data_IF_154532041021
#
_entry.id   IF_154532041021
#
_cell.length_a   1.000
_cell.length_b   1.000
_cell.length_c   1.000
_cell.angle_alpha   90.00
_cell.angle_beta   90.00
_cell.angle_gamma   90.00
#
_symmetry.space_group_name_H-M   'P 1'
#
loop_
_entity.id
_entity.type
_entity.pdbx_description
1 polymer ?
#
# COMPACT_ATOMS: atom_id res chain seq x y z
N UNK A 1 -38.15 0.70 -1.61
CA UNK A 1 -37.09 -0.35 -1.64
C UNK A 1 -36.06 0.86 -0.50
N UNK A 2 -35.26 0.14 0.08
CA UNK A 2 -34.32 0.92 0.69
C UNK A 2 -32.92 0.86 -0.46
N UNK A 3 -32.75 2.00 -0.53
CA UNK A 3 -31.55 1.53 -1.89
C UNK A 3 -30.22 1.10 -1.27
N UNK A 4 -29.99 2.02 -0.02
CA UNK A 4 -28.55 1.59 0.89
C UNK A 4 -28.36 0.10 0.84
N UNK A 5 -29.33 -0.31 2.27
CA UNK A 5 -29.55 -1.35 2.20
C UNK A 5 -29.33 -3.24 0.44
N UNK A 6 -29.81 -2.38 -0.65
CA UNK A 6 -29.51 -3.02 -1.46
C UNK A 6 -28.28 -2.97 -1.95
N UNK A 7 -27.92 -1.92 -1.99
CA UNK A 7 -26.88 -1.72 -2.22
C UNK A 7 -25.49 -2.30 -1.46
N UNK A 8 -25.74 -2.82 -0.59
CA UNK A 8 -25.08 -3.22 0.77
C UNK A 8 -25.13 -4.54 0.51
N UNK A 9 -25.67 -5.15 0.27
CA UNK A 9 -26.17 -6.94 -0.28
C UNK A 9 -25.62 -6.79 -1.17
N UNK A 10 -25.51 -5.89 -2.64
CA UNK A 10 -25.20 -6.01 -3.61
C UNK A 10 -23.60 -6.30 -3.32
N UNK A 11 -22.75 -5.21 -2.93
CA UNK A 11 -21.10 -5.14 -2.83
C UNK A 11 -20.89 -6.63 -1.86
N UNK A 12 -21.63 -6.69 -0.74
CA UNK A 12 -21.26 -7.85 -0.44
C UNK A 12 -21.72 -9.35 -0.55
N UNK A 13 -22.36 -9.63 -1.86
CA UNK A 13 -22.67 -10.73 -2.93
C UNK A 13 -21.50 -10.92 -3.77
N UNK A 14 -20.78 -9.79 -4.23
CA UNK A 14 -19.66 -9.55 -5.03
C UNK A 14 -18.45 -9.43 -4.58
N UNK A 15 -18.42 -9.12 -3.33
CA UNK A 15 -17.22 -9.52 -2.84
C UNK A 15 -16.97 -11.07 -2.11
N UNK A 16 -17.96 -11.92 -1.72
CA UNK A 16 -18.02 -12.74 -1.03
C UNK A 16 -18.01 -14.08 -2.36
N UNK A 17 -18.54 -14.10 -3.53
CA UNK A 17 -19.17 -14.71 -4.45
C UNK A 17 -20.41 -15.52 -4.15
N UNK A 18 -21.25 -15.33 -2.84
CA UNK A 18 -22.06 -16.44 -2.45
C UNK A 18 -23.11 -15.55 -1.42
N UNK A 19 -24.29 -15.64 -1.99
CA UNK A 19 -25.54 -15.05 -1.66
C UNK A 19 -25.29 -15.31 0.17
N UNK A 20 -25.33 -17.13 0.54
CA UNK A 20 -24.91 -17.41 2.40
C UNK A 20 -24.05 -16.75 2.29
N UNK A 21 -22.66 -16.43 2.08
CA UNK A 21 -21.85 -15.58 2.98
C UNK A 21 -21.92 -14.37 3.46
N UNK A 22 -22.86 -13.82 1.64
CA UNK A 22 -23.28 -12.00 2.74
C UNK A 22 -24.38 -11.98 3.22
N UNK A 23 -25.41 -13.02 3.28
CA UNK A 23 -26.35 -13.12 4.48
C UNK A 23 -25.81 -12.94 6.00
N UNK A 24 -25.01 -14.17 5.77
CA UNK A 24 -24.34 -14.32 7.39
C UNK A 24 -23.50 -12.81 7.67
N UNK A 25 -22.95 -12.64 6.83
CA UNK A 25 -22.26 -10.92 6.92
C UNK A 25 -23.12 -9.79 7.36
N UNK A 26 -23.97 -9.70 6.75
CA UNK A 26 -25.33 -8.90 6.58
C UNK A 26 -26.31 -8.87 7.90
N UNK A 27 -26.17 -10.13 8.48
CA UNK A 27 -27.43 -10.71 9.68
C UNK A 27 -28.83 -10.33 9.49
N UNK A 28 -29.20 -10.93 7.74
CA UNK A 28 -29.93 -11.55 7.23
C UNK A 28 -30.71 -12.57 6.51
N UNK A 29 -31.36 -13.05 6.19
CA UNK A 29 -32.13 -14.32 5.37
C UNK A 29 -31.24 -14.33 3.87
N UNK A 30 -31.14 -15.53 3.52
CA UNK A 30 -30.23 -16.02 2.10
C UNK A 30 -31.79 -14.93 1.30
N UNK A 31 -33.08 -15.47 1.83
CA UNK A 31 -33.82 -14.77 0.90
C UNK A 31 -34.19 -13.37 0.82
N UNK A 32 -34.48 -12.75 1.49
CA UNK A 32 -33.96 -11.39 2.16
C UNK A 32 -32.79 -10.70 1.47
N UNK A 33 -31.56 -10.93 1.09
CA UNK A 33 -30.32 -10.47 -0.11
C UNK A 33 -30.73 -10.84 -1.25
N UNK A 34 -31.13 -11.82 -1.77
CA UNK A 34 -31.94 -12.34 -2.95
C UNK A 34 -32.73 -11.43 -3.72
N UNK A 35 -33.45 -10.95 -2.70
CA UNK A 35 -34.70 -10.16 -2.88
C UNK A 35 -34.00 -8.50 -3.52
N UNK A 36 -33.35 -7.97 -2.43
CA UNK A 36 -32.52 -7.03 -2.49
C UNK A 36 -32.06 -6.84 -4.11
N UNK A 37 -31.09 -8.18 -4.93
CA UNK A 37 -30.44 -7.93 -5.66
C UNK A 37 -31.80 -7.93 -6.58
N UNK A 38 -32.61 -8.93 -6.74
CA UNK A 38 -34.01 -8.51 -7.71
C UNK A 38 -34.26 -7.19 -7.85
N UNK A 39 -34.72 -6.62 -6.63
CA UNK A 39 -35.40 -5.31 -6.37
C UNK A 39 -34.56 -3.86 -6.94
N UNK A 40 -33.11 -3.92 -7.16
CA UNK A 40 -31.65 -3.05 -7.73
C UNK A 40 -32.07 -3.66 -8.92
N UNK A 41 -31.72 -4.78 -9.52
CA UNK A 41 -31.84 -5.27 -10.85
C UNK A 41 -32.74 -4.61 -11.75
N UNK A 42 -34.01 -4.95 -10.65
CA UNK A 42 -35.00 -3.94 -11.21
C UNK A 42 -35.51 -2.60 -11.65
N UNK A 43 -34.78 -1.67 -10.14
CA UNK A 43 -34.84 -0.68 -10.40
C UNK A 43 -33.92 0.32 -11.32
N UNK A 44 -32.70 -0.77 -11.59
CA UNK A 44 -31.57 -0.10 -12.56
C UNK A 44 -31.71 -0.36 -14.18
N UNK A 45 -32.99 -1.70 -14.58
CA UNK A 45 -33.27 -2.04 -15.79
C UNK A 45 -32.66 -2.90 -16.34
N UNK A 46 -31.39 -3.34 -15.61
CA UNK A 46 -30.27 -4.30 -15.98
C UNK A 46 -30.44 -5.45 -14.86
N UNK A 47 -29.58 -6.65 -14.95
CA UNK A 47 -28.99 -7.62 -14.36
C UNK A 47 -27.39 -7.09 -14.16
N UNK A 48 -27.86 -7.54 -12.95
CA UNK A 48 -25.74 -7.88 -12.05
C UNK A 48 -25.40 -8.86 -12.29
N UNK A 49 -26.42 -9.83 -11.78
CA UNK A 49 -25.78 -11.12 -11.45
C UNK A 49 -26.58 -12.17 -12.90
N UNK A 50 -25.86 -13.14 -13.35
CA UNK A 50 -26.03 -14.24 -13.94
C UNK A 50 -26.66 -15.04 -12.99
N UNK A 51 -27.77 -16.07 -13.37
CA UNK A 51 -28.24 -17.05 -12.39
C UNK A 51 -27.97 -18.07 -12.58
N UNK A 52 -26.78 -18.67 -12.40
CA UNK A 52 -26.65 -20.15 -12.11
C UNK A 52 -26.95 -20.52 -10.59
N UNK A 53 -27.61 -21.63 -10.03
CA UNK A 53 -28.23 -22.04 -9.43
C UNK A 53 -27.30 -22.21 -7.65
N UNK A 54 -25.49 -22.58 -7.91
CA UNK A 54 -24.74 -22.34 -6.83
C UNK A 54 -23.79 -21.22 -7.21
N UNK A 55 -23.66 -20.20 -7.78
CA UNK A 55 -22.45 -19.15 -8.01
C UNK A 55 -22.82 -18.00 -8.45
N UNK A 56 -23.06 -16.59 -8.10
CA UNK A 56 -23.20 -15.77 -8.31
C UNK A 56 -22.15 -14.74 -9.72
N UNK A 57 -22.46 -15.34 -10.79
CA UNK A 57 -21.65 -15.08 -11.72
C UNK A 57 -21.95 -13.26 -12.10
N UNK A 58 -20.60 -12.42 -12.00
CA UNK A 58 -21.22 -10.95 -11.96
C UNK A 58 -21.58 -10.81 -13.67
N UNK A 59 -22.45 -9.97 -14.02
CA UNK A 59 -22.29 -9.28 -15.49
C UNK A 59 -20.96 -7.94 -15.69
N UNK A 60 -20.71 -7.52 -17.31
CA UNK A 60 -19.75 -6.81 -16.93
C UNK A 60 -20.32 -5.36 -16.80
N UNK A 61 -21.58 -5.01 -16.49
CA UNK A 61 -22.26 -4.02 -15.49
C UNK A 61 -22.45 -3.85 -14.09
N UNK A 62 -22.58 -5.22 -13.93
CA UNK A 62 -22.05 -5.64 -12.12
C UNK A 62 -20.67 -4.77 -11.60
N UNK A 63 -19.63 -5.04 -12.92
CA UNK A 63 -18.31 -4.35 -12.35
C UNK A 63 -18.41 -2.92 -12.10
N UNK A 64 -18.73 -2.44 -13.43
CA UNK A 64 -18.98 -1.00 -13.23
C UNK A 64 -19.96 -0.38 -11.81
N UNK A 65 -20.83 -1.23 -11.79
CA UNK A 65 -22.25 -0.44 -10.60
C UNK A 65 -21.40 -0.78 -9.79
N UNK A 66 -20.39 -1.84 -8.89
CA UNK A 66 -19.60 -2.28 -8.03
C UNK A 66 -18.96 -1.02 -7.73
N UNK A 67 -17.80 -0.74 -8.31
CA UNK A 67 -17.48 0.90 -7.90
C UNK A 67 -17.78 1.45 -7.81
N UNK A 68 -19.03 1.95 -8.72
CA UNK A 68 -20.21 3.12 -8.17
C UNK A 68 -20.78 3.05 -6.58
N UNK A 69 -21.47 1.48 -6.28
CA UNK A 69 -21.92 1.25 -4.51
C UNK A 69 -20.80 1.56 -3.80
N UNK A 70 -19.68 1.50 -3.83
CA UNK A 70 -18.67 1.24 -3.00
C UNK A 70 -17.78 2.59 -2.89
N UNK A 71 -18.34 3.76 -4.07
CA UNK A 71 -17.98 5.11 -3.76
C UNK A 71 -19.06 5.67 -3.07
N UNK A 72 -20.01 5.02 -3.06
CA UNK A 72 -21.51 6.07 -2.52
C UNK A 72 -21.51 5.47 -1.46
N UNK A 73 -21.53 4.30 -0.87
CA UNK A 73 -21.68 3.57 0.76
C UNK A 73 -20.37 4.46 1.52
N UNK A 74 -19.05 4.32 0.42
CA UNK A 74 -17.94 5.12 1.57
C UNK A 74 -18.17 6.38 2.03
N UNK A 75 -18.85 7.16 1.29
CA UNK A 75 -18.90 8.71 1.18
C UNK A 75 -20.19 9.14 2.51
N UNK A 76 -21.40 8.05 2.49
CA UNK A 76 -22.24 7.92 3.41
C UNK A 76 -21.50 7.56 4.72
N UNK A 77 -20.59 6.37 5.25
CA UNK A 77 -19.66 6.41 6.15
C UNK A 77 -18.89 7.14 6.47
N UNK A 78 -18.48 8.55 5.29
CA UNK A 78 -17.67 9.12 6.11
C UNK A 78 -18.64 10.36 6.27
N UNK A 79 -19.32 10.89 6.08
CA UNK A 79 -20.27 12.09 6.60
C UNK A 79 -20.80 11.42 7.93
N UNK A 80 -21.21 10.29 7.92
CA UNK A 80 -21.55 9.91 9.61
C UNK A 80 -20.47 9.97 10.35
N UNK A 81 -19.17 9.69 10.29
CA UNK A 81 -18.30 9.71 10.73
C UNK A 81 -17.87 11.08 10.95
N UNK A 82 -18.14 11.92 9.78
CA UNK A 82 -17.93 13.45 10.29
C UNK A 82 -18.69 13.76 11.37
N UNK A 83 -19.43 13.84 11.82
CA UNK A 83 -20.96 13.83 12.21
C UNK A 83 -20.63 13.11 13.73
N UNK A 84 -20.19 11.82 13.83
CA UNK A 84 -19.84 11.07 15.02
C UNK A 84 -18.61 12.02 15.60
N UNK A 85 -17.40 11.92 15.38
CA UNK A 85 -16.30 13.40 15.32
C UNK A 85 -17.30 14.26 15.90
N UNK A 86 -18.29 15.06 15.70
CA UNK A 86 -18.52 16.47 16.02
C UNK A 86 -19.26 16.15 17.06
N UNK A 87 -19.90 15.49 17.36
CA UNK A 87 -20.75 14.64 19.32
C UNK A 87 -20.06 14.07 19.76
N UNK A 88 -18.45 14.73 19.94
CA UNK A 88 -17.49 14.38 20.91
C UNK A 88 -17.31 12.08 21.16
N UNK A 89 -17.50 11.73 20.48
CA UNK A 89 -17.23 10.09 20.46
C UNK A 89 -16.49 10.02 19.46
N UNK A 90 -15.13 10.51 19.30
CA UNK A 90 -14.10 9.95 18.82
C UNK A 90 -14.17 8.57 19.15
N UNK A 91 -14.08 7.84 17.95
CA UNK A 91 -13.43 6.58 17.51
C UNK A 91 -12.06 6.30 18.05
N UNK A 92 -11.69 5.87 19.24
CA UNK A 92 -10.47 6.31 19.72
C UNK A 92 -9.67 4.96 18.76
N UNK A 93 -9.73 4.49 17.97
CA UNK A 93 -9.68 3.79 17.05
C UNK A 93 -8.71 4.80 15.98
N UNK A 94 -7.21 4.79 15.79
CA UNK A 94 -6.78 5.18 14.56
C UNK A 94 -6.41 4.24 13.63
N UNK A 95 -7.10 4.01 12.30
CA UNK A 95 -6.86 3.11 10.79
C UNK A 95 -5.57 3.68 10.24
N UNK A 96 -4.79 2.71 10.14
CA UNK A 96 -3.32 2.78 9.56
C UNK A 96 -3.41 1.53 8.04
N UNK A 97 -3.42 2.47 7.52
CA UNK A 97 -2.88 1.25 5.85
C UNK A 97 -0.80 1.31 6.04
N UNK A 98 -0.65 0.89 5.50
CA UNK A 98 1.39 0.74 5.07
C UNK A 98 1.84 -0.51 4.17
N UNK A 99 2.63 -0.42 3.72
CA UNK A 99 3.33 -1.10 2.90
C UNK A 99 4.03 -2.07 3.79
N UNK A 100 3.76 -3.51 3.25
CA UNK A 100 3.65 -5.01 3.90
C UNK A 100 5.34 -5.12 4.54
N UNK A 101 6.53 -4.66 3.82
CA UNK A 101 7.84 -5.08 4.44
C UNK A 101 7.98 -3.83 5.18
N UNK A 102 7.73 -2.55 4.65
CA UNK A 102 7.67 -1.53 5.86
C UNK A 102 7.28 -1.76 6.87
N UNK A 103 5.68 -2.38 7.06
CA UNK A 103 4.68 -2.45 7.97
C UNK A 103 5.42 -3.12 9.32
N UNK A 104 5.93 -4.42 8.38
CA UNK A 104 6.74 -5.50 9.07
C UNK A 104 8.12 -5.37 9.84
N UNK A 105 8.48 -4.81 9.10
CA UNK A 105 10.21 -4.90 9.58
C UNK A 105 10.30 -3.66 10.08
N UNK A 106 9.56 -2.62 9.96
CA UNK A 106 10.03 -0.81 10.73
C UNK A 106 9.15 -0.47 12.01
N UNK A 107 7.66 -0.13 11.07
CA UNK A 107 6.28 0.50 11.41
C UNK A 107 6.08 -0.73 12.43
N UNK A 108 6.24 -1.43 13.16
CA UNK A 108 5.10 -2.35 14.05
C UNK A 108 5.90 -2.12 15.39
N UNK A 109 7.30 -1.52 15.07
CA UNK A 109 8.13 -1.69 16.59
C UNK A 109 7.38 -0.19 17.13
N UNK A 110 7.73 0.72 15.87
CA UNK A 110 7.22 2.35 16.37
C UNK A 110 5.61 2.15 16.70
N UNK A 111 4.94 1.37 16.21
CA UNK A 111 3.26 1.26 16.67
C UNK A 111 3.09 0.57 18.24
N UNK A 112 4.19 -0.21 18.79
CA UNK A 112 4.19 -1.27 19.93
C UNK A 112 4.36 0.00 20.81
N UNK A 113 5.68 0.66 20.48
CA UNK A 113 5.83 2.53 21.26
C UNK A 113 4.92 3.18 21.22
N UNK A 114 4.39 3.68 20.13
CA UNK A 114 3.26 4.51 20.54
C UNK A 114 1.98 4.01 21.04
N UNK A 115 1.26 2.51 20.91
CA UNK A 115 0.55 2.12 22.19
C UNK A 115 0.69 2.29 23.11
N UNK A 116 2.21 2.07 23.40
CA UNK A 116 2.34 2.16 25.06
C UNK A 116 1.87 3.67 25.57
N UNK A 117 3.10 4.71 24.95
CA UNK A 117 2.87 5.75 25.03
C UNK A 117 1.15 6.39 25.04
N UNK A 118 0.52 5.94 24.45
CA UNK A 118 -0.90 6.88 24.48
C UNK A 118 -2.28 5.51 24.26
N UNK A 119 -1.82 4.82 25.47
CA UNK A 119 -3.38 3.92 25.73
C UNK A 119 -4.48 3.89 25.52
N UNK A 120 -5.02 5.07 25.33
CA UNK A 120 -6.56 5.25 24.84
C UNK A 120 -6.88 5.04 23.66
N UNK A 121 -5.88 5.26 22.95
CA UNK A 121 -5.51 5.07 21.58
C UNK A 121 -5.55 3.72 20.79
N UNK A 122 -6.67 2.93 20.31
CA UNK A 122 -6.57 1.92 19.78
C UNK A 122 -5.93 1.95 18.00
N UNK A 123 -5.37 1.20 18.07
CA UNK A 123 -4.44 0.82 16.67
C UNK A 123 -5.12 -0.04 16.06
N UNK A 124 -5.84 0.27 15.02
CA UNK A 124 -5.94 -0.86 13.53
C UNK A 124 -4.50 -0.51 12.94
N UNK A 125 -4.02 -1.68 12.07
CA UNK A 125 -3.03 -1.77 11.01
C UNK A 125 -3.26 -2.70 10.00
N UNK A 126 -3.51 -1.95 8.75
CA UNK A 126 -3.43 -3.25 7.41
C UNK A 126 -2.17 -2.99 6.88
N UNK A 127 -1.54 -3.96 6.25
CA UNK A 127 -0.39 -4.46 5.78
C UNK A 127 -0.89 -4.56 4.09
N UNK A 128 -0.57 -3.65 2.40
CA UNK A 128 -0.96 -3.70 1.85
C UNK A 128 0.03 -3.52 0.79
N UNK A 129 0.59 -4.11 -0.21
CA UNK A 129 1.42 -3.44 -1.38
C UNK A 129 0.33 -3.02 -2.42
N UNK A 130 0.12 -1.87 -2.07
CA UNK A 130 -0.67 -1.19 -3.46
C UNK A 130 0.05 0.25 -4.12
N UNK A 131 -0.31 0.27 -5.32
CA UNK A 131 -0.06 1.89 -5.74
C UNK A 131 -1.20 2.29 -5.25
N UNK A 132 -0.74 3.65 -4.54
CA UNK A 132 -1.13 4.48 -3.70
C UNK A 132 -2.14 5.41 -4.29
N UNK A 133 -3.31 4.98 -4.02
CA UNK A 133 -4.52 5.98 -4.83
C UNK A 133 -5.27 6.61 -3.58
N UNK A 134 -5.22 7.97 -3.51
CA UNK A 134 -5.66 8.94 -2.98
C UNK A 134 -7.18 8.38 -2.66
N UNK A 135 -8.36 8.43 -3.49
CA UNK A 135 -9.62 7.95 -3.60
C UNK A 135 -9.59 6.73 -2.82
N UNK A 136 -9.12 5.68 -3.08
CA UNK A 136 -9.18 4.42 -2.33
C UNK A 136 -9.03 4.37 -1.10
N UNK A 137 -8.08 5.31 -0.59
CA UNK A 137 -7.59 5.44 0.60
C UNK A 137 -8.85 6.04 1.58
N UNK A 138 -9.21 7.02 1.13
CA UNK A 138 -10.55 7.27 1.67
C UNK A 138 -12.05 7.04 2.22
N UNK A 139 -12.06 6.14 0.76
CA UNK A 139 -13.18 5.00 0.85
C UNK A 139 -13.06 3.73 1.72
N UNK A 140 -11.89 2.88 1.62
CA UNK A 140 -12.10 2.17 2.95
C UNK A 140 -11.63 2.45 4.10
N UNK A 141 -12.06 3.84 4.48
CA UNK A 141 -12.06 4.12 6.16
C UNK A 141 -10.68 4.26 6.91
N UNK A 142 -9.92 4.44 6.25
CA UNK A 142 -8.83 4.96 6.78
C UNK A 142 -8.21 6.20 7.09
N UNK A 143 -7.54 6.37 8.21
CA UNK A 143 -7.30 7.83 8.86
C UNK A 143 -6.28 7.77 8.55
N UNK A 144 -5.28 7.22 8.20
CA UNK A 144 -3.79 7.69 8.08
C UNK A 144 -3.32 6.63 7.01
N UNK A 145 -2.40 6.76 5.63
CA UNK A 145 -1.39 5.88 4.85
C UNK A 145 0.29 6.21 5.52
N UNK A 146 1.00 5.18 5.60
CA UNK A 146 1.76 5.08 5.17
C UNK A 146 2.71 4.83 3.88
N UNK A 147 2.97 5.78 3.04
CA UNK A 147 3.31 5.74 1.33
C UNK A 147 4.86 5.57 1.30
N UNK A 148 5.45 4.99 0.46
CA UNK A 148 6.83 5.43 -0.38
C UNK A 148 6.31 5.79 -1.42
N UNK A 149 6.32 6.82 -1.36
CA UNK A 149 6.18 7.53 -3.13
C UNK A 149 6.63 9.10 -3.32
N UNK A 150 6.63 9.45 -4.37
CA UNK A 150 6.55 11.10 -4.53
C UNK A 150 5.07 11.24 -5.02
N UNK A 151 4.45 11.72 -4.41
CA UNK A 151 2.89 12.35 -3.72
C UNK A 151 2.66 13.61 -5.51
N UNK A 152 1.28 13.09 -5.90
CA UNK A 152 1.21 13.93 -7.13
C UNK A 152 0.17 15.09 -5.96
N UNK A 153 -0.20 16.20 -6.85
CA UNK A 153 -0.96 17.26 -6.16
C UNK A 153 -2.42 16.61 -5.90
N UNK A 154 -3.07 16.38 -4.65
CA UNK A 154 -4.33 15.55 -4.35
C UNK A 154 -5.00 16.56 -3.08
N UNK A 155 -6.03 16.34 -2.99
CA UNK A 155 -6.84 16.51 -1.83
C UNK A 155 -6.50 16.09 -0.14
N UNK A 156 -5.30 15.28 -0.40
CA UNK A 156 -5.01 14.25 0.96
C UNK A 156 -3.60 15.77 1.21
N UNK A 157 -3.13 15.57 2.64
CA UNK A 157 -2.36 16.08 3.50
C UNK A 157 -0.95 15.03 3.61
N UNK A 158 -0.10 15.61 3.09
CA UNK A 158 1.37 14.60 2.59
C UNK A 158 2.39 15.57 3.53
N UNK A 159 2.80 14.50 4.77
CA UNK A 159 3.74 14.98 5.71
C UNK A 159 5.16 14.00 5.70
N UNK A 160 6.06 14.81 5.17
CA UNK A 160 7.50 13.23 5.15
C UNK A 160 7.94 13.26 6.34
N UNK A 161 8.35 11.97 6.71
CA UNK A 161 8.31 11.17 8.16
C UNK A 161 9.89 11.24 7.72
N UNK A 162 10.96 10.58 6.32
CA UNK A 162 12.16 10.58 6.28
C UNK A 162 12.42 9.99 4.81
N UNK A 163 13.50 10.10 4.72
CA UNK A 163 14.07 9.59 3.27
C UNK A 163 14.21 8.14 3.81
N UNK A 164 13.67 7.63 2.30
CA UNK A 164 14.35 5.98 2.69
C UNK A 164 15.51 5.68 1.31
N UNK A 165 16.33 5.23 1.70
CA UNK A 165 17.92 4.65 0.86
C UNK A 165 17.12 3.16 0.53
N UNK A 166 17.65 3.47 -0.71
CA UNK A 166 17.72 1.76 -2.12
C UNK A 166 19.07 1.45 -1.98
N UNK A 167 19.29 0.01 -2.64
CA UNK A 167 20.42 -0.18 -2.96
C UNK A 167 19.97 -1.28 -4.13
N UNK A 168 20.96 -1.14 -5.09
CA UNK A 168 21.53 -2.10 -6.19
C UNK A 168 22.06 -3.18 -5.46
N UNK A 169 21.27 -4.48 -5.74
CA UNK A 169 22.31 -5.63 -5.00
C UNK A 169 22.12 -7.12 -5.64
N UNK A 170 22.90 -7.98 -5.52
CA UNK A 170 22.87 -9.27 -5.98
C UNK A 170 23.50 -10.29 -4.79
N UNK A 171 23.31 -11.70 -4.81
CA UNK A 171 24.43 -12.20 -3.87
C UNK A 171 25.62 -12.68 -4.46
N UNK A 172 26.57 -12.68 -3.66
CA UNK A 172 27.69 -12.98 -4.14
C UNK A 172 28.08 -13.94 -5.41
N UNK A 173 27.25 -15.07 -5.16
CA UNK A 173 27.21 -16.68 -5.89
C UNK A 173 26.53 -16.41 -7.21
N UNK A 174 25.66 -15.25 -7.40
CA UNK A 174 25.04 -14.59 -8.68
C UNK A 174 25.95 -13.65 -8.97
N UNK A 175 26.74 -13.10 -8.58
CA UNK A 175 28.00 -12.49 -9.47
C UNK A 175 28.70 -13.11 -10.05
N UNK A 176 29.50 -14.59 -8.50
CA UNK A 176 30.37 -15.16 -9.43
C UNK A 176 30.45 -16.06 -11.01
N UNK A 177 28.60 -16.38 -11.09
CA UNK A 177 28.34 -16.97 -11.92
C UNK A 177 28.09 -16.36 -13.50
N UNK A 178 27.40 -15.13 -13.27
CA UNK A 178 27.10 -14.23 -14.17
C UNK A 178 27.84 -12.90 -14.57
N UNK A 179 28.75 -12.90 -13.57
CA UNK A 179 29.93 -11.44 -13.82
C UNK A 179 29.09 -10.39 -12.48
N UNK A 180 30.13 -9.51 -12.76
CA UNK A 180 29.52 -8.21 -11.74
C UNK A 180 29.70 -6.97 -12.91
N UNK A 181 28.61 -6.64 -12.76
CA UNK A 181 27.95 -5.22 -14.05
C UNK A 181 29.08 -4.11 -13.37
N UNK A 182 29.67 -4.02 -14.57
CA UNK A 182 30.43 -2.31 -14.41
C UNK A 182 29.99 -0.93 -15.04
N UNK A 183 28.87 -1.10 -15.81
CA UNK A 183 28.04 -0.28 -16.27
C UNK A 183 26.45 -0.49 -15.90
N UNK A 184 25.84 0.44 -16.10
CA UNK A 184 24.38 0.91 -16.23
C UNK A 184 24.23 -0.23 -17.17
N UNK A 185 24.82 -0.33 -18.67
CA UNK A 185 24.09 -0.97 -19.68
C UNK A 185 24.55 -2.07 -19.73
N UNK A 186 25.41 -3.08 -18.55
CA UNK A 186 25.43 -4.31 -18.61
C UNK A 186 24.09 -5.05 -17.59
N UNK A 187 23.46 -4.38 -16.91
CA UNK A 187 21.92 -4.46 -16.76
C UNK A 187 21.01 -4.75 -17.14
N UNK A 188 21.53 -4.64 -18.37
CA UNK A 188 20.86 -5.24 -19.50
C UNK A 188 20.98 -6.95 -20.18
N UNK A 189 22.40 -7.00 -19.42
CA UNK A 189 22.62 -8.62 -19.57
C UNK A 189 22.01 -9.33 -18.35
N UNK A 190 21.59 -9.19 -17.14
CA UNK A 190 21.65 -9.80 -16.15
C UNK A 190 20.03 -9.96 -16.07
N UNK A 191 19.67 -10.94 -15.14
CA UNK A 191 18.29 -11.24 -14.70
C UNK A 191 18.02 -10.14 -13.47
N UNK A 192 17.20 -9.34 -13.77
CA UNK A 192 16.91 -7.73 -13.21
C UNK A 192 15.38 -8.56 -12.23
N UNK A 193 15.33 -8.37 -11.16
CA UNK A 193 13.96 -8.74 -10.04
C UNK A 193 13.56 -7.35 -10.32
N UNK A 194 12.28 -7.30 -10.58
CA UNK A 194 11.49 -6.10 -10.67
C UNK A 194 10.42 -5.64 -9.29
N UNK A 195 10.50 -4.63 -9.34
CA UNK A 195 8.97 -4.05 -8.20
C UNK A 195 8.30 -3.80 -9.09
N UNK A 196 6.78 -4.53 -8.98
CA UNK A 196 5.41 -3.98 -9.28
C UNK A 196 4.76 -2.94 -9.03
N UNK A 197 4.34 -2.12 -9.70
CA UNK A 197 3.47 -0.53 -8.59
C UNK A 197 5.12 -0.02 -8.07
N UNK A 198 5.90 0.10 -7.90
CA UNK A 198 7.12 1.27 -7.40
C UNK A 198 7.17 2.20 -8.73
N UNK A 199 7.01 2.27 -9.56
CA UNK A 199 7.12 3.05 -10.50
C UNK A 199 6.21 3.11 -11.86
N UNK A 200 6.05 4.10 -12.62
CA UNK A 200 5.21 4.21 -13.81
C UNK A 200 5.51 2.72 -14.85
N UNK A 201 6.60 2.28 -14.67
CA UNK A 201 6.95 1.77 -15.26
C UNK A 201 8.15 0.46 -14.88
N UNK A 202 7.85 -0.34 -14.20
CA UNK A 202 8.56 -1.35 -13.45
C UNK A 202 9.84 -1.68 -14.31
N UNK A 203 10.25 -1.52 -15.51
CA UNK A 203 11.55 -2.38 -16.00
C UNK A 203 12.24 -0.97 -16.48
N UNK A 204 11.73 -0.12 -16.29
CA UNK A 204 12.77 1.36 -16.49
C UNK A 204 13.09 1.64 -14.87
N UNK A 205 14.52 1.44 -14.74
CA UNK A 205 15.13 2.03 -13.64
C UNK A 205 16.08 2.81 -13.82
N UNK A 206 15.63 3.66 -12.80
CA UNK A 206 16.29 5.34 -12.49
C UNK A 206 17.71 5.32 -12.09
N UNK A 207 18.57 5.77 -12.17
CA UNK A 207 19.70 6.22 -11.83
C UNK A 207 20.33 7.70 -11.94
N UNK A 208 21.24 8.20 -10.92
CA UNK A 208 21.92 9.66 -11.02
C UNK A 208 23.05 9.56 -10.93
N UNK A 209 23.65 10.00 -11.55
CA UNK A 209 24.90 10.18 -11.37
C UNK A 209 25.75 11.35 -11.77
N UNK A 210 26.61 12.08 -10.72
CA UNK A 210 27.43 13.62 -11.15
C UNK A 210 25.76 15.00 -11.41
N UNK A 211 24.77 14.52 -11.07
CA UNK A 211 23.45 15.24 -11.27
C UNK A 211 22.83 14.74 -12.57
N UNK A 212 23.65 13.92 -13.41
CA UNK A 212 23.09 13.36 -14.75
C UNK A 212 21.82 12.13 -14.25
N UNK A 213 20.78 12.04 -15.05
CA UNK A 213 19.96 11.36 -14.98
C UNK A 213 20.04 9.89 -15.79
N UNK A 214 19.82 8.84 -15.48
CA UNK A 214 20.36 7.96 -16.38
C UNK A 214 18.96 6.93 -15.98
N UNK A 215 18.49 6.53 -17.68
CA UNK A 215 17.96 5.44 -17.68
C UNK A 215 17.66 4.01 -17.81
N UNK A 216 17.63 2.96 -17.48
CA UNK A 216 18.12 1.43 -18.14
C UNK A 216 16.60 0.50 -18.00
N UNK A 217 16.34 -0.10 -19.29
CA UNK A 217 15.37 -0.93 -19.28
C UNK A 217 16.06 -1.99 -18.98
N UNK A 218 15.56 -3.00 -18.05
CA UNK A 218 15.93 -4.17 -17.47
C UNK A 218 15.00 -5.14 -18.06
N UNK A 219 15.48 -6.31 -17.52
CA UNK A 219 14.69 -7.53 -18.30
C UNK A 219 14.74 -8.72 -17.03
N UNK A 220 13.89 -9.86 -16.70
CA UNK A 220 14.13 -10.53 -15.87
C UNK A 220 12.62 -11.57 -15.77
N UNK A 221 12.66 -12.81 -15.29
CA UNK A 221 11.92 -13.55 -15.03
C UNK A 221 10.79 -13.37 -13.78
N UNK A 222 11.18 -13.02 -12.66
CA UNK A 222 10.37 -12.47 -11.01
C UNK A 222 10.07 -10.90 -11.75
N UNK A 223 9.12 -10.81 -11.44
CA UNK A 223 7.85 -9.42 -11.22
C UNK A 223 7.26 -9.46 -9.52
N UNK A 224 7.27 -8.95 -8.62
CA UNK A 224 6.72 -8.80 -7.02
C UNK A 224 6.32 -7.27 -6.66
N UNK A 225 5.17 -7.73 -6.11
CA UNK A 225 4.61 -5.98 -5.41
C UNK A 225 5.41 -6.70 -3.85
N UNK A 226 6.21 -7.16 -3.78
CA UNK A 226 6.46 -7.56 -2.22
C UNK A 226 7.84 -7.43 -2.85
N UNK A 227 8.72 -6.42 -1.07
CA UNK A 227 10.10 -6.44 -1.60
C UNK A 227 11.08 -7.70 -1.07
N UNK A 228 10.35 -8.12 0.15
CA UNK A 228 10.98 -9.69 0.67
C UNK A 228 10.59 -11.17 -0.33
N UNK A 229 9.90 -11.01 -1.29
CA UNK A 229 9.72 -12.14 -2.04
C UNK A 229 11.37 -11.61 -2.98
N UNK A 230 11.53 -10.32 -3.71
CA UNK A 230 12.40 -9.64 -4.14
C UNK A 230 14.08 -10.06 -3.64
N UNK A 231 13.92 -9.85 -1.92
CA UNK A 231 15.35 -10.14 -1.08
C UNK A 231 15.10 -11.44 -1.37
N UNK A 232 14.35 -12.24 -0.94
CA UNK A 232 14.69 -13.95 -1.12
C UNK A 232 14.85 -14.32 -2.44
N UNK A 233 14.75 -13.58 -3.70
CA UNK A 233 14.92 -14.08 -4.96
C UNK A 233 16.18 -13.70 -5.00
N UNK A 234 16.96 -12.67 -4.74
CA UNK A 234 17.84 -12.06 -4.61
C UNK A 234 19.08 -13.13 -4.32
N UNK A 235 18.73 -13.33 -2.67
CA UNK A 235 19.96 -14.03 -1.68
C UNK A 235 19.53 -15.35 -2.45
N UNK A 236 18.92 -16.09 -3.20
CA UNK A 236 18.86 -17.35 -3.77
C UNK A 236 19.35 -17.05 -5.29
N UNK A 237 20.11 -16.00 -5.49
CA UNK A 237 21.32 -16.13 -6.60
C UNK A 237 19.98 -15.58 -8.32
N UNK A 238 18.74 -15.35 -8.25
CA UNK A 238 17.92 -15.27 -9.12
C UNK A 238 18.44 -14.05 -9.94
N UNK A 239 18.94 -13.30 -9.56
CA UNK A 239 18.94 -11.64 -10.46
C UNK A 239 19.80 -10.70 -9.31
N UNK A 240 19.62 -9.54 -9.84
CA UNK A 240 19.96 -8.32 -9.37
C UNK A 240 18.83 -7.28 -9.15
N UNK A 241 18.61 -6.82 -7.94
CA UNK A 241 17.14 -6.23 -7.27
C UNK A 241 17.99 -4.86 -6.71
N UNK A 242 16.78 -4.04 -7.04
CA UNK A 242 16.70 -2.52 -6.03
C UNK A 242 15.79 -2.95 -5.10
N UNK A 243 16.29 -2.37 -3.76
CA UNK A 243 15.74 -2.76 -2.80
C UNK A 243 16.01 -2.08 -1.84
N UNK A 244 14.52 -1.68 -1.06
CA UNK A 244 14.85 -0.60 -0.11
C UNK A 244 16.31 -0.88 1.15
N UNK A 245 16.73 -0.35 1.71
CA UNK A 245 18.53 -0.88 2.71
C UNK A 245 17.89 -1.16 3.79
N UNK A 246 16.37 -0.72 4.60
CA UNK A 246 16.63 -1.55 5.59
C UNK A 246 15.63 -3.23 5.35
N UNK A 247 15.11 -3.34 3.84
CA UNK A 247 15.01 -4.57 4.49
C UNK A 247 16.21 -5.71 3.53
N UNK A 248 17.24 -5.08 3.43
CA UNK A 248 18.60 -6.00 2.68
C UNK A 248 19.74 -5.41 3.90
N UNK A 249 19.75 -5.00 5.11
CA UNK A 249 21.07 -4.37 6.13
C UNK A 249 21.86 -4.92 6.39
N UNK A 250 20.93 -6.41 7.07
CA UNK A 250 21.55 -7.57 7.54
C UNK A 250 22.38 -8.57 6.75
N UNK A 251 21.20 -8.40 5.15
CA UNK A 251 22.15 -9.64 4.42
C UNK A 251 23.82 -8.63 3.81
N UNK A 252 23.33 -7.37 4.04
CA UNK A 252 24.60 -6.44 3.36
C UNK A 252 25.68 -6.96 4.52
N UNK A 253 25.73 -6.66 5.72
CA UNK A 253 25.87 -6.58 6.87
C UNK A 253 26.72 -8.16 7.29
N UNK A 254 25.87 -9.07 6.91
CA UNK A 254 26.58 -10.20 6.52
C UNK A 254 27.52 -10.93 5.56
N UNK A 255 27.50 -9.78 4.38
CA UNK A 255 27.55 -10.40 3.04
C UNK A 255 27.14 -11.60 2.03
N UNK A 256 25.80 -11.45 2.60
CA UNK A 256 25.02 -12.66 1.61
C UNK A 256 24.34 -11.74 0.52
N UNK A 257 24.14 -10.64 0.55
CA UNK A 257 24.23 -9.49 -0.47
C UNK A 257 25.56 -8.56 -0.53
N UNK A 258 25.89 -8.04 -1.92
CA UNK A 258 26.51 -7.22 -2.29
C UNK A 258 25.71 -6.03 -2.71
N UNK A 259 26.64 -4.80 -2.39
CA UNK A 259 25.86 -3.19 -3.37
C UNK A 259 26.94 -3.55 -4.70
N UNK A 260 26.16 -3.31 -5.70
CA UNK A 260 26.61 -3.15 -7.33
C UNK A 260 26.17 -1.86 -7.66
N UNK A 261 26.83 -1.42 -8.40
CA UNK A 261 27.52 0.28 -9.22
C UNK A 261 27.08 1.48 -8.05
N UNK A 262 28.01 1.36 -6.97
CA UNK A 262 27.60 2.38 -6.03
C UNK A 262 28.05 3.46 -6.22
N UNK A 263 28.68 4.28 -7.15
CA UNK A 263 29.27 5.29 -8.23
C UNK A 263 27.39 6.03 -8.87
N UNK A 264 26.38 4.93 -8.95
CA UNK A 264 25.35 5.08 -9.29
C UNK A 264 24.25 5.41 -8.49
N UNK A 265 23.42 6.79 -7.98
CA UNK A 265 22.63 6.63 -6.70
C UNK A 265 21.10 6.44 -7.56
N UNK A 266 20.61 5.99 -6.73
CA UNK A 266 18.93 5.75 -6.90
C UNK A 266 17.89 6.63 -6.30
N UNK A 267 17.32 6.62 -7.09
CA UNK A 267 15.94 8.21 -6.58
C UNK A 267 15.79 7.47 -5.16
N UNK A 268 16.02 9.07 -4.73
CA UNK A 268 15.22 8.92 -3.28
C UNK A 268 13.64 9.19 -3.39
N UNK A 269 13.63 8.08 -2.40
CA UNK A 269 12.11 7.98 -2.05
C UNK A 269 11.48 8.86 -0.62
N UNK A 270 11.12 9.21 -0.34
CA UNK A 270 10.36 9.75 1.18
C UNK A 270 9.78 8.79 1.12
N UNK A 271 9.40 8.74 2.59
CA UNK A 271 8.32 8.16 3.33
C UNK A 271 7.35 9.03 4.17
N UNK A 272 6.12 8.82 4.03
CA UNK A 272 5.19 9.97 3.88
C UNK A 272 4.03 9.94 4.57
N UNK A 273 3.69 10.26 5.84
CA UNK A 273 2.26 10.34 6.17
C UNK A 273 1.29 11.03 5.48
N UNK A 274 0.34 10.31 4.99
CA UNK A 274 -0.84 10.43 3.97
C UNK A 274 -2.12 10.41 4.67
N UNK A 275 -2.62 11.63 4.79
CA UNK A 275 -4.45 11.77 5.55
C UNK A 275 -5.39 12.96 4.76
N UNK A 276 -6.48 12.86 4.87
CA UNK A 276 -7.63 13.71 4.63
C UNK A 276 -6.96 14.95 4.79
N UNK A 277 -7.36 16.18 3.96
CA UNK A 277 -7.19 17.31 3.96
C UNK A 277 -8.16 17.74 4.87
N UNK A 278 -8.30 18.23 6.26
CA UNK A 278 -9.57 18.53 7.37
C UNK A 278 -9.10 19.70 7.66
N UNK A 279 -10.23 20.85 7.91
CA UNK A 279 -10.16 22.14 8.38
C UNK A 279 -9.34 22.03 9.98
N UNK A 280 -9.75 20.04 10.56
CA UNK A 280 -8.74 19.95 11.82
C UNK A 280 -8.26 18.99 11.50
N UNK A 281 -7.16 18.65 11.87
CA UNK A 281 -7.13 17.36 11.87
C UNK A 281 -6.87 16.54 12.95
N UNK A 282 -7.25 15.45 13.29
CA UNK A 282 -7.77 14.55 14.52
C UNK A 282 -6.71 14.80 15.44
N UNK A 283 -6.54 14.79 16.61
CA UNK A 283 -5.69 14.84 17.35
C UNK A 283 -4.52 13.36 17.52
N UNK A 284 -5.35 12.15 17.03
CA UNK A 284 -4.98 10.98 16.97
C UNK A 284 -3.49 10.48 15.99
N UNK A 285 -3.96 11.78 14.80
CA UNK A 285 -3.49 11.33 13.66
C UNK A 285 -1.89 12.46 13.99
N UNK A 286 -2.57 13.83 14.65
CA UNK A 286 -1.40 14.15 14.91
C UNK A 286 -0.36 13.84 15.54
N UNK A 287 -0.66 13.31 17.02
CA UNK A 287 -0.19 12.74 17.38
C UNK A 287 0.82 11.60 17.70
N UNK A 288 0.26 10.52 16.69
CA UNK A 288 0.78 9.60 15.56
C UNK A 288 2.25 10.00 14.70
N UNK A 289 1.55 10.92 13.99
CA UNK A 289 2.68 11.36 13.24
C UNK A 289 3.91 12.10 13.21
N UNK A 290 3.38 13.14 14.43
CA UNK A 290 4.41 13.63 15.14
C UNK A 290 5.49 12.56 16.16
N UNK A 291 4.51 11.40 16.48
CA UNK A 291 5.26 10.71 16.98
C UNK A 291 6.41 9.47 16.21
N UNK A 292 5.71 8.95 15.44
CA UNK A 292 6.57 8.38 14.09
C UNK A 292 7.77 9.25 13.69
N UNK A 293 7.34 10.92 13.41
CA UNK A 293 8.65 11.40 13.06
C UNK A 293 9.99 11.63 13.89
N UNK A 294 9.37 11.59 14.99
CA UNK A 294 11.07 11.15 16.36
C UNK A 294 11.34 10.23 16.06
N UNK A 295 10.41 8.91 16.25
CA UNK A 295 10.87 7.83 16.34
C UNK A 295 11.47 7.37 14.65
N UNK A 296 11.78 7.67 14.20
CA UNK A 296 12.25 7.47 12.15
C UNK A 296 13.69 8.02 13.27
N UNK A 297 13.80 9.60 13.60
CA UNK A 297 14.72 9.96 13.03
C UNK A 297 16.07 9.72 14.69
N UNK A 298 15.16 8.82 15.34
CA UNK A 298 15.75 8.01 16.34
C UNK A 298 16.44 6.79 15.96
N UNK A 299 15.72 6.36 15.55
CA UNK A 299 16.09 4.39 14.76
C UNK A 299 17.47 4.83 13.84
N UNK A 300 17.29 6.19 13.07
CA UNK A 300 17.87 6.11 11.90
C UNK A 300 18.99 7.24 12.05
N UNK A 301 20.17 7.09 13.11
CA UNK A 301 20.70 8.39 13.88
C UNK A 301 21.65 8.44 12.73
N UNK A 302 22.14 7.58 12.08
CA UNK A 302 23.07 7.87 10.35
C UNK A 302 22.30 8.43 9.37
N UNK A 303 21.52 9.12 9.17
CA UNK A 303 20.95 9.60 8.22
C UNK A 303 20.50 11.43 8.59
N UNK A 304 22.46 11.47 8.41
CA UNK A 304 22.43 13.01 8.51
C UNK A 304 21.73 13.72 8.76
N UNK A 305 21.72 14.89 9.70
CA UNK A 305 20.85 15.93 9.80
C UNK A 305 21.04 17.02 8.64
N UNK A 306 21.04 16.67 7.53
CA UNK A 306 21.54 17.63 5.96
C UNK A 306 20.71 17.18 5.45
N UNK A 307 19.97 16.22 5.23
CA UNK A 307 18.47 15.55 4.43
C UNK A 307 17.22 16.33 5.00
N UNK A 308 17.21 17.13 5.93
CA UNK A 308 15.76 17.61 6.25
C UNK A 308 15.42 19.17 6.03
N UNK A 309 16.29 19.63 5.78
CA UNK A 309 16.25 21.32 5.63
C UNK A 309 16.34 21.55 3.73
#
# INVERSE_FOLDING_TARGET
MDRLRTMQSFVRVMHSGSFTIAARQLGISRALVSRHIIDLERHLGIRLLNRSTRNAMPTEEATAYLAFCEQILGEIEKGERSFAQTRGKLSDTLRIVAPKSFGTMNLADAILDFAQAEPKIRISLVLEDFSFRPHEFVEKGYDLAICIATMPDSALMARTIGPLDWVLCASPDYIRHNGQPKTLADLKRHACLTHLNLDLNDRIWQFSRNKVNHSVKVEGQLLSNSALVLRKAALRSFGIAILPRYCVAADLAAGTLTTLLPNHKLPRRPLLAVYPRTTKVSRKINLFVAFLSRWFRQSNPNDGAAAWA
#
